data_IF_529327542387
#
_entry.id   IF_529327542387
#
_cell.length_a   1.000
_cell.length_b   1.000
_cell.length_c   1.000
_cell.angle_alpha   90.00
_cell.angle_beta   90.00
_cell.angle_gamma   90.00
#
_symmetry.space_group_name_H-M   'P 1'
#
loop_
_entity.id
_entity.type
_entity.pdbx_description
1 polymer ?
#
# COMPACT_ATOMS: atom_id res chain seq x y z
N UNK A 1 -15.86 13.86 4.13
CA UNK A 1 -16.38 12.61 4.54
C UNK A 1 -17.86 13.26 4.87
N UNK A 2 -19.34 12.78 4.50
CA UNK A 2 -20.63 12.75 5.18
C UNK A 2 -20.51 12.61 6.04
N UNK A 3 -19.94 11.71 6.87
CA UNK A 3 -20.63 11.20 8.32
C UNK A 3 -18.99 10.96 9.15
N UNK A 4 -19.55 9.92 10.46
CA UNK A 4 -18.10 10.06 11.60
C UNK A 4 -18.64 8.65 11.75
N UNK A 5 -16.63 7.41 11.66
CA UNK A 5 -16.57 6.74 11.86
C UNK A 5 -16.07 6.38 13.24
N UNK A 6 -16.61 5.60 14.10
CA UNK A 6 -16.00 4.82 15.51
C UNK A 6 -16.03 3.61 15.07
N UNK A 7 -14.60 3.02 16.28
CA UNK A 7 -14.28 1.71 16.06
C UNK A 7 -14.69 1.31 17.43
N UNK A 8 -15.24 0.53 18.15
CA UNK A 8 -15.87 0.13 19.57
C UNK A 8 -14.84 -1.27 19.51
N UNK A 9 -13.45 -1.46 19.10
CA UNK A 9 -13.07 -2.87 19.37
C UNK A 9 -14.02 -3.99 18.73
N UNK A 10 -14.54 -4.45 19.14
CA UNK A 10 -15.33 -5.31 18.37
C UNK A 10 -16.30 -5.38 17.12
N UNK A 11 -16.84 -4.14 17.16
CA UNK A 11 -17.57 -3.50 15.96
C UNK A 11 -17.53 -2.11 15.60
N UNK A 12 -17.36 -1.80 14.38
CA UNK A 12 -16.86 -0.43 13.85
C UNK A 12 -18.45 -0.07 13.87
N UNK A 13 -18.47 1.50 13.73
CA UNK A 13 -19.96 2.46 13.63
C UNK A 13 -19.59 3.39 12.42
N UNK A 14 -20.39 3.36 11.34
CA UNK A 14 -20.40 4.33 10.37
C UNK A 14 -21.72 5.00 10.70
N UNK A 15 -21.38 6.70 11.14
CA UNK A 15 -23.09 7.34 11.27
C UNK A 15 -22.52 8.30 9.58
N UNK A 16 -24.03 8.37 9.20
CA UNK A 16 -24.37 9.00 7.60
C UNK A 16 -25.62 9.90 7.62
N UNK A 17 -25.12 11.33 7.55
CA UNK A 17 -26.07 12.34 7.69
C UNK A 17 -27.04 12.87 6.29
N UNK A 18 -28.02 11.68 6.62
CA UNK A 18 -28.97 11.72 5.81
C UNK A 18 -30.13 12.59 6.00
N UNK A 19 -30.58 13.10 6.86
CA UNK A 19 -31.50 14.51 6.87
C UNK A 19 -31.14 15.84 5.63
N UNK A 20 -29.65 15.86 5.66
CA UNK A 20 -29.42 17.28 4.60
C UNK A 20 -30.05 16.58 2.92
N UNK A 21 -30.18 15.37 2.77
CA UNK A 21 -30.53 14.80 1.88
C UNK A 21 -32.37 14.06 1.31
N UNK A 22 -32.91 14.74 2.48
CA UNK A 22 -34.36 14.76 2.68
C UNK A 22 -35.02 13.40 2.69
N UNK A 23 -33.86 12.27 3.18
CA UNK A 23 -34.33 11.03 3.15
C UNK A 23 -34.95 10.94 4.47
N UNK A 24 -36.45 10.25 4.59
CA UNK A 24 -36.97 10.26 5.87
C UNK A 24 -37.30 8.67 5.70
N UNK A 25 -36.84 8.29 4.93
CA UNK A 25 -37.87 6.97 5.41
C UNK A 25 -36.75 5.61 4.65
N UNK A 26 -36.66 4.59 5.96
CA UNK A 26 -35.82 3.61 5.43
C UNK A 26 -35.94 2.42 4.17
N UNK A 27 -37.19 3.12 3.68
CA UNK A 27 -37.08 2.23 2.50
C UNK A 27 -36.83 2.28 1.23
N UNK A 28 -36.05 3.99 1.26
CA UNK A 28 -35.37 4.77 -0.11
C UNK A 28 -33.40 4.13 0.65
N UNK A 29 -33.12 3.54 1.44
CA UNK A 29 -32.28 3.16 2.14
C UNK A 29 -31.48 1.56 1.68
N UNK A 30 -30.34 1.39 0.91
CA UNK A 30 -29.67 0.57 0.18
C UNK A 30 -28.80 0.44 0.92
N UNK A 31 -28.46 -0.67 2.18
CA UNK A 31 -26.88 -1.33 2.52
C UNK A 31 -27.28 -2.47 1.85
N UNK A 32 -25.82 -2.81 1.05
CA UNK A 32 -25.35 -3.91 0.77
C UNK A 32 -23.84 -4.31 1.06
N UNK A 33 -23.88 -5.55 1.88
CA UNK A 33 -22.32 -5.66 2.79
C UNK A 33 -22.34 -6.76 2.35
N UNK A 34 -20.88 -7.26 2.11
CA UNK A 34 -20.24 -8.32 2.29
C UNK A 34 -18.91 -8.08 3.31
N UNK A 35 -18.57 -9.53 3.44
CA UNK A 35 -17.18 -10.03 4.21
C UNK A 35 -15.70 -9.09 4.49
N UNK A 36 -16.09 -7.87 2.99
CA UNK A 36 -14.85 -7.40 2.89
C UNK A 36 -15.37 -5.90 1.79
N UNK A 37 -16.31 -5.79 1.87
CA UNK A 37 -17.07 -4.32 1.34
C UNK A 37 -17.96 -3.88 1.87
N UNK A 38 -18.48 -3.14 1.90
CA UNK A 38 -19.67 -2.10 1.96
C UNK A 38 -19.91 -0.91 1.14
N UNK A 39 -21.06 -0.85 0.64
CA UNK A 39 -22.55 -0.28 -0.54
C UNK A 39 -23.37 0.60 0.30
N UNK A 40 -23.32 1.62 0.27
CA UNK A 40 -24.75 2.41 1.16
C UNK A 40 -24.95 3.32 -0.51
N UNK A 41 -25.99 3.02 -0.48
CA UNK A 41 -27.08 3.72 -1.63
C UNK A 41 -28.38 4.34 -0.84
N UNK A 42 -28.91 5.91 -1.62
CA UNK A 42 -29.93 5.90 -0.83
C UNK A 42 -31.10 7.30 -1.97
N UNK A 43 -32.14 6.65 -1.56
CA UNK A 43 -33.07 7.25 -2.82
C UNK A 43 -33.75 8.72 -2.45
N UNK A 44 -33.37 9.90 -3.45
CA UNK A 44 -33.93 11.08 -2.65
C UNK A 44 -34.07 11.93 -4.08
N UNK A 45 -35.33 12.34 -4.18
CA UNK A 45 -36.19 12.63 -5.25
C UNK A 45 -36.10 12.34 -6.56
N UNK A 46 -36.20 10.35 -6.65
CA UNK A 46 -36.61 9.79 -7.51
C UNK A 46 -35.61 9.45 -8.22
N UNK A 47 -34.06 9.70 -7.70
CA UNK A 47 -32.67 9.19 -8.01
C UNK A 47 -31.84 8.81 -6.85
N UNK A 48 -31.14 7.72 -7.30
CA UNK A 48 -31.06 6.53 -6.36
C UNK A 48 -29.43 7.14 -6.45
N UNK A 49 -28.55 7.60 -5.63
CA UNK A 49 -27.57 8.25 -4.86
C UNK A 49 -26.69 7.24 -4.02
N UNK A 50 -24.99 7.55 -4.15
CA UNK A 50 -23.78 6.40 -3.46
C UNK A 50 -23.66 7.66 -2.44
N UNK A 51 -23.69 6.97 -1.04
CA UNK A 51 -23.79 7.26 -0.31
C UNK A 51 -21.73 7.29 0.58
N UNK A 52 -22.30 6.38 0.64
CA UNK A 52 -20.92 5.09 0.78
C UNK A 52 -20.54 4.11 -0.25
N UNK A 53 -19.20 3.77 -1.00
CA UNK A 53 -18.93 2.65 -2.01
C UNK A 53 -17.14 2.15 -1.35
N UNK A 54 -17.28 1.38 -0.28
CA UNK A 54 -15.78 0.93 0.61
C UNK A 54 -16.00 -0.27 -0.51
N UNK A 55 -15.22 -0.63 -1.73
CA UNK A 55 -14.52 -1.86 -1.94
C UNK A 55 -13.80 -3.25 -1.19
N UNK A 56 -12.88 -2.58 -0.36
CA UNK A 56 -11.93 -3.39 0.66
C UNK A 56 -11.97 -2.38 1.83
N UNK A 57 -12.58 -2.78 2.51
CA UNK A 57 -12.66 -2.62 4.21
C UNK A 57 -11.41 -2.82 4.86
N UNK A 58 -10.87 -2.93 6.27
CA UNK A 58 -9.98 -2.55 6.62
C UNK A 58 -9.17 -3.77 7.48
N UNK A 59 -10.36 -5.02 7.25
CA UNK A 59 -9.80 -6.12 7.89
C UNK A 59 -11.73 -6.91 7.24
N UNK A 60 -11.72 -8.18 7.24
CA UNK A 60 -13.23 -8.77 7.48
C UNK A 60 -13.89 -8.72 8.43
N UNK A 61 -15.45 -8.28 8.05
CA UNK A 61 -16.30 -8.61 9.08
C UNK A 61 -17.39 -9.32 8.86
N UNK A 62 -18.45 -9.72 10.00
CA UNK A 62 -19.30 -10.41 9.65
C UNK A 62 -20.40 -9.94 8.99
N UNK A 63 -20.70 -9.86 7.86
CA UNK A 63 -21.59 -9.72 6.67
C UNK A 63 -22.84 -9.71 7.35
N UNK A 64 -23.09 -11.36 7.98
CA UNK A 64 -24.71 -11.41 8.71
C UNK A 64 -24.83 -11.29 10.01
N UNK A 65 -24.09 -10.65 10.42
CA UNK A 65 -24.05 -9.95 12.12
C UNK A 65 -24.13 -8.09 11.83
N UNK A 66 -24.23 -8.05 10.57
CA UNK A 66 -24.43 -6.40 10.58
C UNK A 66 -25.76 -6.09 10.24
N UNK A 67 -25.67 -4.81 11.16
CA UNK A 67 -26.88 -3.83 11.57
C UNK A 67 -26.83 -2.66 11.42
N UNK A 68 -28.02 -2.04 10.49
CA UNK A 68 -28.23 -0.76 10.11
C UNK A 68 -29.61 -0.19 10.60
N UNK A 69 -29.60 1.25 10.84
CA UNK A 69 -30.95 1.84 11.30
C UNK A 69 -30.55 3.65 10.80
N UNK A 70 -31.90 3.44 11.28
CA UNK A 70 -32.14 5.30 11.21
C UNK A 70 -32.37 5.92 12.24
N UNK A 71 -31.45 6.96 12.76
CA UNK A 71 -31.57 7.47 14.16
C UNK A 71 -31.81 8.88 13.40
N UNK A 72 -32.72 9.33 13.97
CA UNK A 72 -33.35 10.54 13.83
C UNK A 72 -32.90 11.42 12.07
N UNK A 73 -32.07 12.18 11.98
CA UNK A 73 -31.56 12.61 10.62
C UNK A 73 -30.15 11.50 9.99
N UNK A 74 -29.74 10.58 10.88
CA UNK A 74 -28.66 10.18 10.86
C UNK A 74 -28.93 8.47 10.15
N UNK A 75 -28.05 8.07 9.43
CA UNK A 75 -28.05 6.31 8.98
C UNK A 75 -26.84 5.86 9.80
N UNK A 76 -27.11 4.60 10.36
CA UNK A 76 -26.21 4.14 11.82
C UNK A 76 -26.27 2.81 10.88
N UNK A 77 -24.71 2.15 10.21
CA UNK A 77 -24.19 1.04 9.97
C UNK A 77 -23.04 0.40 10.69
N UNK A 78 -23.69 -0.34 11.94
CA UNK A 78 -23.01 -1.51 12.68
C UNK A 78 -22.53 -2.62 12.24
N UNK A 79 -21.03 -2.76 11.48
CA UNK A 79 -20.42 -3.55 11.33
C UNK A 79 -19.22 -4.43 12.27
N UNK A 80 -19.78 -5.92 12.42
CA UNK A 80 -19.14 -6.51 13.22
C UNK A 80 -18.06 -7.08 12.66
N UNK A 81 -16.31 -7.09 13.55
CA UNK A 81 -15.55 -7.37 12.95
C UNK A 81 -14.72 -8.80 13.38
N UNK A 82 -14.61 -9.30 12.56
CA UNK A 82 -14.17 -10.34 12.74
C UNK A 82 -12.98 -10.78 13.85
N UNK A 83 -11.96 -9.66 13.29
CA UNK A 83 -10.57 -9.77 14.59
C UNK A 83 -11.08 -8.60 15.45
N UNK A 84 -10.77 -8.92 16.47
CA UNK A 84 -11.90 -7.47 17.45
C UNK A 84 -10.57 -6.74 17.97
N UNK A 85 -9.36 -7.28 17.97
CA UNK A 85 -8.36 -6.29 18.59
C UNK A 85 -7.44 -5.44 17.20
N UNK A 86 -8.12 -5.96 16.07
CA UNK A 86 -6.88 -5.07 15.08
C UNK A 86 -7.94 -3.77 14.86
N UNK A 87 -7.37 -2.58 14.99
CA UNK A 87 -7.67 -0.87 14.96
C UNK A 87 -7.87 -0.47 14.03
N UNK A 88 -8.97 -0.49 13.42
CA UNK A 88 -9.39 0.46 12.25
C UNK A 88 -9.78 1.93 12.48
N UNK A 89 -8.40 2.45 11.87
CA UNK A 89 -8.60 3.59 11.99
C UNK A 89 -9.82 4.69 11.10
N UNK A 90 -9.86 4.29 10.25
CA UNK A 90 -11.48 4.85 9.45
C UNK A 90 -11.70 3.67 8.36
N UNK A 91 -13.01 4.08 7.95
CA UNK A 91 -13.44 2.51 6.90
C UNK A 91 -12.75 3.30 5.58
N UNK A 92 -12.18 4.66 5.19
CA UNK A 92 -11.39 4.95 3.92
C UNK A 92 -10.38 4.35 3.49
N UNK A 93 -9.49 4.53 2.80
CA UNK A 93 -8.50 4.39 2.38
C UNK A 93 -7.61 5.96 2.31
N UNK A 94 -8.23 6.76 3.01
CA UNK A 94 -7.47 7.94 3.35
C UNK A 94 -5.95 7.73 4.00
N UNK A 95 -4.94 8.34 3.52
CA UNK A 95 -3.36 8.56 3.92
C UNK A 95 -3.62 8.46 5.33
N UNK A 96 -4.07 9.29 5.92
CA UNK A 96 -3.99 8.98 7.68
C UNK A 96 -4.24 7.66 8.24
N UNK A 97 -5.52 7.08 7.50
CA UNK A 97 -6.23 5.56 7.78
C UNK A 97 -5.18 4.77 7.65
N UNK A 98 -4.59 5.05 6.53
CA UNK A 98 -3.86 3.47 5.52
C UNK A 98 -2.41 3.50 6.72
N UNK A 99 -1.50 4.72 6.91
CA UNK A 99 -0.27 4.63 8.10
C UNK A 99 -0.57 4.39 9.06
N UNK A 100 -1.69 4.71 9.95
CA UNK A 100 -2.14 4.46 11.36
C UNK A 100 -2.59 3.06 11.05
N UNK A 101 -3.31 2.18 9.88
CA UNK A 101 -3.23 1.07 10.39
C UNK A 101 -2.32 0.03 9.95
N UNK A 102 -1.53 0.52 8.63
CA UNK A 102 -0.63 -0.75 8.06
C UNK A 102 0.57 -0.88 9.18
N UNK A 103 0.77 -0.34 9.93
CA UNK A 103 1.81 -0.94 11.19
C UNK A 103 1.32 -1.69 11.30
N UNK A 104 0.27 -2.00 12.45
CA UNK A 104 -0.89 -3.23 12.89
C UNK A 104 -0.31 -4.61 11.94
N UNK A 105 -0.43 -4.07 10.51
CA UNK A 105 -0.89 -5.50 9.84
C UNK A 105 0.42 -5.97 9.43
N UNK A 106 1.52 -5.11 9.50
CA UNK A 106 2.76 -5.56 8.94
C UNK A 106 3.43 -6.01 9.96
N UNK A 107 3.09 -5.80 11.58
CA UNK A 107 4.06 -6.54 12.44
C UNK A 107 5.39 -6.38 12.66
N UNK A 108 5.64 -5.72 12.54
CA UNK A 108 7.39 -4.93 12.01
C UNK A 108 8.25 -5.65 10.54
N UNK A 109 7.57 -6.16 10.00
CA UNK A 109 8.20 -6.48 8.61
C UNK A 109 8.63 -5.66 8.01
N UNK A 110 10.03 -5.61 7.53
CA UNK A 110 10.46 -4.39 6.84
C UNK A 110 9.93 -4.86 5.11
N UNK A 111 9.73 -3.21 4.15
CA UNK A 111 9.77 -3.19 3.40
C UNK A 111 10.90 -2.89 2.12
N UNK A 112 10.29 -3.68 0.89
CA UNK A 112 11.80 -3.27 0.34
C UNK A 112 11.13 -2.95 -1.59
N UNK A 113 11.32 -1.93 -1.77
CA UNK A 113 11.09 -0.90 -2.86
C UNK A 113 12.34 -0.92 -3.91
N UNK A 114 11.53 -1.42 -5.22
CA UNK A 114 12.65 -1.64 -5.99
C UNK A 114 11.61 -1.39 -7.21
N UNK A 115 12.88 -1.29 -8.51
CA UNK A 115 12.24 -0.60 -9.54
C UNK A 115 12.84 -0.48 -10.49
N UNK A 116 12.99 -0.09 -11.79
CA UNK A 116 13.97 0.45 -12.99
C UNK A 116 15.07 2.08 -12.37
N UNK A 117 14.29 2.99 -11.27
CA UNK A 117 14.19 4.05 -11.42
C UNK A 117 14.84 4.27 -9.95
N UNK A 118 15.97 4.09 -9.01
CA UNK A 118 16.40 5.04 -7.95
C UNK A 118 15.55 5.94 -7.52
N UNK A 119 15.53 7.19 -8.11
CA UNK A 119 15.34 8.46 -7.44
C UNK A 119 13.74 7.92 -7.55
N UNK A 120 12.54 7.59 -8.17
CA UNK A 120 11.40 7.23 -7.13
C UNK A 120 11.31 5.68 -6.09
N UNK A 121 12.00 5.23 -6.14
CA UNK A 121 12.31 4.22 -5.17
C UNK A 121 12.63 4.76 -3.73
N UNK A 122 13.83 5.76 -4.20
CA UNK A 122 14.35 6.23 -2.55
C UNK A 122 12.93 7.20 -2.30
N UNK A 123 12.44 8.20 -3.13
CA UNK A 123 11.62 9.37 -2.99
C UNK A 123 9.73 8.63 -1.99
N UNK A 124 9.79 7.57 -2.76
CA UNK A 124 8.42 6.55 -2.29
C UNK A 124 8.51 5.83 -1.15
N UNK A 125 10.07 5.13 -1.01
CA UNK A 125 10.70 4.78 0.50
C UNK A 125 10.61 5.32 1.16
N UNK A 126 10.90 6.69 1.49
CA UNK A 126 11.27 7.67 2.58
C UNK A 126 9.94 8.13 2.70
N UNK A 127 8.34 8.58 2.06
CA UNK A 127 7.24 8.70 2.25
C UNK A 127 6.57 7.96 2.67
N UNK A 128 6.66 6.94 2.48
CA UNK A 128 6.23 5.27 3.16
C UNK A 128 7.10 5.16 4.66
N UNK A 129 8.33 5.59 5.05
CA UNK A 129 8.48 5.15 6.01
C UNK A 129 8.58 5.95 7.25
N UNK A 130 7.96 7.60 6.46
CA UNK A 130 7.91 8.55 7.53
C UNK A 130 6.54 8.66 8.13
N UNK A 131 5.04 8.22 6.81
CA UNK A 131 4.10 8.12 7.33
C UNK A 131 3.79 6.74 8.48
N UNK A 132 4.59 5.74 8.18
CA UNK A 132 4.50 4.46 9.15
C UNK A 132 5.21 4.70 10.39
N UNK A 133 6.25 5.56 10.56
CA UNK A 133 7.10 5.55 11.36
C UNK A 133 7.99 4.49 11.50
N UNK A 134 8.55 3.68 9.93
CA UNK A 134 9.53 2.81 9.92
C UNK A 134 11.09 4.03 9.90
N UNK A 135 12.19 3.24 9.91
CA UNK A 135 13.28 3.56 9.18
C UNK A 135 13.55 3.82 7.86
N UNK A 136 13.50 4.74 7.18
CA UNK A 136 14.00 4.64 5.76
C UNK A 136 15.16 4.43 5.63
N UNK A 137 15.52 3.70 4.63
CA UNK A 137 16.98 3.36 4.12
C UNK A 137 17.32 3.24 2.77
N UNK A 138 18.41 4.06 2.02
CA UNK A 138 18.66 3.59 1.13
C UNK A 138 19.83 3.46 0.50
N UNK A 139 20.10 2.59 -0.30
CA UNK A 139 21.25 1.41 -0.14
C UNK A 139 22.02 2.44 -1.23
N UNK A 140 21.85 3.31 -1.88
CA UNK A 140 22.53 4.29 -2.51
C UNK A 140 23.29 4.99 -1.33
N UNK A 141 22.85 5.48 -0.49
CA UNK A 141 23.21 6.65 0.50
C UNK A 141 24.53 5.78 1.32
N UNK A 142 24.34 4.54 1.81
CA UNK A 142 24.83 3.53 2.53
C UNK A 142 26.35 3.41 1.43
N UNK A 143 26.21 3.33 -0.02
CA UNK A 143 27.14 2.25 -0.62
C UNK A 143 28.07 3.63 -0.86
N UNK A 144 27.54 5.19 -1.21
CA UNK A 144 28.65 6.50 -1.27
C UNK A 144 29.15 6.45 0.08
N UNK A 145 28.33 6.35 1.47
CA UNK A 145 28.87 6.74 2.59
C UNK A 145 29.99 5.83 3.33
N UNK A 146 29.79 4.77 2.28
CA UNK A 146 30.73 3.69 3.01
C UNK A 146 32.02 3.32 1.78
N UNK A 147 31.67 3.96 0.95
CA UNK A 147 33.17 3.92 -0.51
C UNK A 147 33.68 5.63 -0.42
N UNK A 148 32.83 6.17 0.10
CA UNK A 148 33.55 7.94 -0.18
C UNK A 148 33.52 7.87 -1.64
N UNK A 149 32.69 7.64 -2.66
CA UNK A 149 32.30 7.54 -3.66
C UNK A 149 31.05 8.04 -4.53
N UNK A 150 30.64 8.60 -5.44
CA UNK A 150 29.22 8.66 -5.52
C UNK A 150 29.01 7.51 -6.91
N UNK A 151 27.72 6.93 -7.07
CA UNK A 151 27.23 5.91 -7.65
C UNK A 151 27.98 5.84 -8.55
N UNK A 152 27.71 7.10 -9.43
CA UNK A 152 27.98 7.25 -11.22
C UNK A 152 29.77 7.18 -11.27
N UNK A 153 30.58 7.26 -10.37
CA UNK A 153 31.89 7.58 -10.50
C UNK A 153 32.27 6.20 -10.37
N UNK A 154 31.36 4.97 -9.74
CA UNK A 154 31.63 3.41 -9.51
C UNK A 154 31.45 3.11 -10.61
N UNK A 155 30.28 3.19 -11.17
CA UNK A 155 29.75 2.38 -12.33
C UNK A 155 30.89 2.59 -13.39
N UNK A 156 30.84 4.09 -13.74
CA UNK A 156 32.30 4.67 -14.63
C UNK A 156 33.43 4.21 -15.06
N UNK A 157 34.15 3.71 -13.20
CA UNK A 157 35.49 3.03 -13.23
C UNK A 157 35.67 1.53 -12.73
N UNK A 158 34.39 0.50 -12.53
CA UNK A 158 34.25 -0.58 -12.00
C UNK A 158 33.52 -1.67 -12.61
N UNK A 159 31.62 -0.66 -13.15
CA UNK A 159 31.26 -0.91 -13.66
C UNK A 159 30.17 -1.89 -13.43
N UNK A 160 28.60 -2.05 -13.58
CA UNK A 160 27.55 -2.35 -13.41
C UNK A 160 27.87 -3.69 -12.58
N UNK A 161 28.02 -4.26 -12.67
CA UNK A 161 28.55 -5.54 -12.02
C UNK A 161 28.65 -5.66 -10.45
N UNK A 162 30.38 -5.01 -10.63
CA UNK A 162 30.86 -3.94 -8.89
C UNK A 162 29.82 -3.67 -8.18
N UNK A 163 28.99 -2.56 -8.54
CA UNK A 163 27.82 -1.79 -7.40
C UNK A 163 26.97 -2.82 -6.96
N UNK A 164 26.43 -3.91 -8.08
CA UNK A 164 25.19 -4.82 -7.85
C UNK A 164 25.71 -5.89 -7.08
N UNK A 165 27.16 -6.05 -7.05
CA UNK A 165 27.29 -6.77 -5.70
C UNK A 165 27.97 -6.17 -4.11
N UNK A 166 28.21 -4.65 -4.46
CA UNK A 166 28.07 -3.99 -3.37
C UNK A 166 27.17 -3.92 -2.69
N UNK A 167 26.16 -3.44 -3.35
CA UNK A 167 24.49 -3.27 -2.72
C UNK A 167 23.89 -4.89 -2.30
N UNK A 168 24.61 -5.99 -2.79
CA UNK A 168 23.75 -7.16 -2.33
C UNK A 168 24.32 -7.29 -0.52
N UNK A 169 25.78 -6.92 -0.86
CA UNK A 169 25.95 -6.84 0.31
C UNK A 169 25.28 -6.57 1.83
N UNK A 170 25.43 -4.87 1.74
CA UNK A 170 23.99 -4.30 1.56
C UNK A 170 23.04 -4.77 2.36
N UNK A 171 22.25 -5.16 1.15
CA UNK A 171 21.09 -6.08 1.43
C UNK A 171 21.10 -7.14 2.18
N UNK A 172 22.27 -7.40 2.24
CA UNK A 172 22.61 -8.88 3.48
C UNK A 172 22.60 -8.39 4.92
N UNK A 173 22.89 -7.27 4.83
CA UNK A 173 23.20 -6.29 6.84
C UNK A 173 21.93 -6.15 6.65
N UNK A 174 20.89 -5.68 5.78
CA UNK A 174 19.77 -5.08 6.30
C UNK A 174 18.47 -6.55 6.09
N UNK A 175 18.69 -7.72 6.08
CA UNK A 175 18.30 -8.65 6.17
C UNK A 175 17.63 -8.70 7.53
N UNK A 176 18.61 -8.68 8.65
CA UNK A 176 18.29 -8.56 9.76
C UNK A 176 17.96 -7.85 10.86
N UNK A 177 17.39 -6.72 10.30
CA UNK A 177 16.63 -5.23 10.65
C UNK A 177 15.45 -5.73 10.49
N UNK A 178 14.37 -5.07 11.47
CA UNK A 178 13.23 -4.78 11.40
C UNK A 178 12.85 -3.31 11.55
N UNK A 179 11.16 -3.41 11.00
CA UNK A 179 10.95 -1.81 10.75
C UNK A 179 11.72 -1.01 9.91
N UNK A 180 12.02 -1.37 8.65
CA UNK A 180 12.64 -0.46 7.84
C UNK A 180 12.48 -0.42 6.34
N UNK A 181 12.18 0.55 5.71
CA UNK A 181 11.87 0.82 4.34
C UNK A 181 12.65 0.88 3.48
N UNK A 182 13.47 0.04 2.72
CA UNK A 182 14.89 -0.18 1.98
C UNK A 182 14.44 0.49 0.29
N UNK A 183 14.50 1.66 -0.16
CA UNK A 183 14.89 1.87 -1.58
C UNK A 183 16.14 1.33 -1.20
N UNK A 184 15.68 0.33 -3.24
CA UNK A 184 17.47 -0.23 -3.83
C UNK A 184 17.70 0.50 -5.08
N UNK A 185 18.78 0.40 -5.58
CA UNK A 185 18.99 0.83 -6.43
C UNK A 185 18.20 0.34 -7.74
N UNK A 186 18.08 1.42 -8.83
CA UNK A 186 17.37 1.27 -10.54
C UNK A 186 18.11 0.44 -11.24
N UNK A 187 17.41 -0.38 -12.09
CA UNK A 187 17.88 -0.39 -13.12
C UNK A 187 19.04 -1.77 -13.56
N UNK A 188 20.12 -1.63 -14.11
CA UNK A 188 20.81 -2.64 -14.64
C UNK A 188 22.10 -2.98 -13.16
N UNK A 189 22.33 -1.89 -12.47
CA UNK A 189 23.21 -1.88 -11.62
C UNK A 189 22.98 -2.05 -10.15
N UNK A 190 21.60 -2.55 -9.99
CA UNK A 190 21.21 -2.59 -8.56
C UNK A 190 20.96 -4.05 -8.76
N UNK A 191 21.07 -4.69 -7.41
CA UNK A 191 21.19 -5.84 -7.11
C UNK A 191 19.78 -6.88 -7.37
N UNK A 192 18.67 -5.77 -6.99
CA UNK A 192 17.24 -6.43 -6.97
C UNK A 192 16.73 -6.27 -8.82
N UNK A 193 17.79 -5.98 -9.70
CA UNK A 193 17.31 -6.40 -10.68
C UNK A 193 18.11 -8.01 -11.54
N UNK A 194 18.92 -8.55 -10.64
CA UNK A 194 19.33 -9.65 -10.73
C UNK A 194 18.48 -10.85 -10.07
N UNK A 195 18.21 -11.79 -10.58
CA UNK A 195 17.45 -12.90 -10.19
C UNK A 195 18.44 -13.68 -8.70
N UNK A 196 19.13 -14.18 -9.18
CA UNK A 196 20.15 -14.41 -8.37
C UNK A 196 20.69 -13.48 -6.68
N UNK A 197 20.29 -12.63 -7.08
CA UNK A 197 20.35 -11.47 -5.64
C UNK A 197 19.12 -11.18 -4.85
N UNK A 198 18.09 -12.57 -5.18
CA UNK A 198 16.89 -11.95 -4.19
C UNK A 198 16.50 -12.33 -2.95
N UNK A 199 18.05 -13.49 -2.65
CA UNK A 199 17.59 -13.79 -1.33
C UNK A 199 17.47 -13.68 0.04
N UNK A 200 18.16 -11.68 0.28
CA UNK A 200 17.83 -11.29 1.29
C UNK A 200 16.94 -9.73 1.05
N UNK A 201 16.23 -10.12 0.17
CA UNK A 201 14.74 -9.29 -0.22
C UNK A 201 13.81 -10.03 0.54
N UNK A 202 13.88 -11.22 0.37
CA UNK A 202 12.52 -12.22 1.15
C UNK A 202 12.83 -12.04 2.53
N UNK A 203 13.73 -11.20 3.03
CA UNK A 203 13.61 -11.15 4.59
C UNK A 203 12.42 -9.59 4.70
N UNK A 204 11.30 -9.63 3.83
CA UNK A 204 10.44 -8.38 3.73
C UNK A 204 9.67 -8.31 2.79
N UNK A 205 8.38 -7.63 3.03
CA UNK A 205 7.59 -7.63 1.84
C UNK A 205 8.25 -6.73 0.48
N UNK A 206 8.41 -6.88 -0.53
CA UNK A 206 8.82 -6.60 -1.91
C UNK A 206 8.13 -5.98 -2.28
N UNK A 207 8.07 -4.55 -2.83
CA UNK A 207 7.35 -3.72 -3.84
C UNK A 207 8.06 -3.17 -5.37
N UNK A 208 7.38 -3.46 -6.24
CA UNK A 208 8.03 -3.27 -7.31
C UNK A 208 7.16 -1.71 -7.81
N UNK A 209 8.19 -0.68 -8.11
CA UNK A 209 7.87 0.47 -8.51
C UNK A 209 7.87 0.32 -9.89
N UNK A 210 7.17 0.57 -10.89
CA UNK A 210 6.98 0.94 -13.04
C UNK A 210 6.37 1.91 -13.52
N UNK A 211 7.02 2.60 -13.67
CA UNK A 211 6.58 3.43 -14.91
C UNK A 211 6.44 3.47 -15.98
N UNK A 212 5.31 3.71 -16.37
CA UNK A 212 4.62 3.17 -17.86
C UNK A 212 6.25 3.21 -18.58
N UNK A 213 7.20 4.03 -19.15
CA UNK A 213 7.95 4.78 -20.21
C UNK A 213 9.01 3.24 -19.45
N UNK A 214 8.83 2.62 -18.50
CA UNK A 214 9.97 1.73 -17.82
C UNK A 214 9.51 0.63 -18.13
N UNK A 215 8.07 0.18 -18.23
CA UNK A 215 7.20 -1.10 -18.56
C UNK A 215 7.60 -1.31 -19.74
N UNK A 216 7.97 -0.24 -20.55
CA UNK A 216 7.92 -0.70 -22.12
C UNK A 216 9.71 -0.81 -22.27
N UNK A 217 10.60 -0.54 -21.47
CA UNK A 217 11.77 -1.05 -21.73
C UNK A 217 12.40 -2.28 -21.32
N UNK A 218 11.55 -2.57 -19.89
CA UNK A 218 11.36 -3.84 -19.57
C UNK A 218 11.19 -4.85 -20.21
N UNK A 219 10.08 -4.69 -20.95
CA UNK A 219 9.38 -5.59 -21.43
C UNK A 219 10.21 -5.85 -23.24
N UNK A 220 10.98 -4.96 -23.46
CA UNK A 220 12.21 -5.17 -24.46
C UNK A 220 13.77 -5.68 -24.15
N UNK A 221 14.05 -5.28 -23.09
CA UNK A 221 14.99 -6.11 -22.01
C UNK A 221 15.25 -7.13 -21.77
N UNK A 222 13.63 -7.85 -21.30
CA UNK A 222 13.67 -9.29 -21.30
C UNK A 222 13.95 -9.52 -19.47
N UNK A 223 13.93 -8.20 -18.53
CA UNK A 223 14.21 -8.26 -17.35
C UNK A 223 12.74 -8.91 -16.50
N UNK A 224 13.25 -10.01 -16.26
CA UNK A 224 12.62 -11.11 -15.15
C UNK A 224 12.29 -10.52 -14.23
N UNK A 225 13.66 -10.15 -13.43
CA UNK A 225 13.78 -10.51 -11.81
C UNK A 225 12.59 -9.32 -11.26
N UNK A 226 12.21 -8.54 -11.18
CA UNK A 226 11.18 -7.86 -10.48
C UNK A 226 10.03 -8.63 -10.74
N UNK A 227 9.61 -9.78 -11.50
CA UNK A 227 8.47 -11.07 -11.36
C UNK A 227 8.31 -11.31 -9.79
N UNK A 228 9.59 -11.35 -8.96
CA UNK A 228 9.29 -12.31 -7.67
C UNK A 228 8.87 -11.39 -6.58
N UNK A 229 8.54 -9.77 -6.92
CA UNK A 229 7.84 -9.05 -6.60
C UNK A 229 6.58 -9.15 -5.45
N UNK A 230 6.08 -9.40 -3.99
CA UNK A 230 4.93 -9.31 -3.39
C UNK A 230 3.83 -8.60 -4.28
N UNK A 231 4.58 -6.72 -4.36
CA UNK A 231 3.50 -6.08 -4.75
C UNK A 231 3.64 -5.64 -5.94
N UNK A 232 3.25 -5.16 -7.14
CA UNK A 232 3.24 -4.23 -8.23
C UNK A 232 2.73 -3.01 -8.63
N UNK A 233 3.16 -2.32 -8.62
CA UNK A 233 2.50 -0.84 -8.77
C UNK A 233 2.99 -0.20 -9.40
N UNK A 234 2.07 -0.06 -11.00
CA UNK A 234 2.44 0.25 -12.21
C UNK A 234 1.66 2.49 -12.01
N UNK A 235 2.86 2.84 -12.57
CA UNK A 235 2.89 4.71 -12.33
C UNK A 235 2.12 4.95 -14.06
N UNK A 236 1.01 6.14 -14.30
CA UNK A 236 1.15 6.41 -15.33
C UNK A 236 2.34 7.61 -15.86
N UNK A 237 2.93 7.89 -14.99
CA UNK A 237 4.27 8.74 -15.16
C UNK A 237 4.91 9.19 -13.59
N UNK A 238 5.96 9.38 -13.88
CA UNK A 238 6.80 10.00 -12.51
C UNK A 238 6.43 11.74 -12.72
N UNK A 239 5.88 12.19 -11.58
CA UNK A 239 6.34 13.90 -10.73
C UNK A 239 7.22 13.30 -9.09
N UNK A 240 7.45 14.38 -8.66
CA UNK A 240 7.81 13.93 -7.66
C UNK A 240 7.17 14.69 -6.39
N UNK A 241 5.89 15.45 -7.15
CA UNK A 241 4.87 16.25 -6.47
C UNK A 241 3.49 15.14 -6.04
N UNK A 242 3.60 13.89 -7.05
CA UNK A 242 2.78 13.10 -6.71
C UNK A 242 3.16 11.94 -5.87
N UNK A 243 4.73 11.96 -4.90
CA UNK A 243 5.34 11.23 -4.35
C UNK A 243 4.47 10.93 -3.14
N UNK A 244 3.16 11.46 -2.68
CA UNK A 244 2.46 10.72 -1.76
C UNK A 244 1.61 10.07 -2.29
N UNK A 245 0.88 10.39 -3.25
CA UNK A 245 -0.39 9.79 -4.36
C UNK A 245 0.34 7.93 -4.25
N UNK A 246 1.62 8.09 -4.77
CA UNK A 246 2.09 6.79 -5.00
C UNK A 246 2.21 6.19 -3.78
N UNK A 247 2.89 6.73 -2.59
CA UNK A 247 2.75 5.82 -1.66
C UNK A 247 1.94 5.61 -0.73
N UNK A 248 0.92 6.60 -1.12
CA UNK A 248 -0.26 5.62 -0.69
C UNK A 248 -1.34 4.95 -1.30
N UNK A 249 -0.93 4.30 -2.82
CA UNK A 249 -1.86 3.44 -3.32
C UNK A 249 -0.37 1.89 -3.53
N UNK A 250 0.49 2.70 -2.81
CA UNK A 250 1.64 1.34 -2.42
C UNK A 250 0.74 0.87 -0.85
N UNK A 251 0.74 1.55 0.01
CA UNK A 251 -0.09 1.34 1.59
C UNK A 251 -1.44 0.92 1.02
N UNK A 252 -2.25 1.23 0.31
CA UNK A 252 -3.15 0.06 -0.37
C UNK A 252 -2.94 -1.03 -0.89
N UNK A 253 -2.22 -1.32 -1.49
CA UNK A 253 -1.25 -2.61 -2.06
C UNK A 253 -1.06 -3.28 -0.69
N UNK A 254 -0.31 -2.89 0.17
CA UNK A 254 0.24 -3.78 1.24
C UNK A 254 -1.01 -4.25 1.93
N UNK A 255 -1.66 -3.53 2.29
CA UNK A 255 -2.77 -3.85 2.89
C UNK A 255 -3.41 -4.89 2.16
N UNK A 256 -3.87 -4.81 0.94
CA UNK A 256 -4.58 -6.06 0.19
C UNK A 256 -3.53 -6.94 0.42
N UNK A 257 -2.32 -6.90 0.68
CA UNK A 257 -1.44 -8.33 0.39
C UNK A 257 -1.63 -8.98 1.79
N UNK A 258 -1.32 -7.97 2.86
CA UNK A 258 -1.52 -8.55 3.83
C UNK A 258 -2.79 -9.13 4.14
N UNK A 259 -3.97 -8.78 4.17
CA UNK A 259 -5.41 -9.06 4.28
C UNK A 259 -5.73 -10.87 3.39
N UNK A 260 -4.83 -11.05 2.16
CA UNK A 260 -4.69 -11.57 1.26
C UNK A 260 -4.13 -12.72 1.96
N UNK A 261 -2.87 -12.59 2.39
CA UNK A 261 -1.64 -13.51 3.07
C UNK A 261 -2.54 -14.49 4.16
N UNK A 262 -3.16 -13.67 4.81
CA UNK A 262 -4.46 -14.53 5.89
C UNK A 262 -4.73 -16.09 5.63
N UNK A 263 -4.87 -16.26 3.57
CA UNK A 263 -5.16 -17.40 3.25
C UNK A 263 -4.12 -17.96 2.36
N UNK A 264 -3.19 -17.24 2.04
CA UNK A 264 -2.48 -18.19 0.34
C UNK A 264 -0.97 -17.55 0.20
N UNK A 265 -0.31 -18.30 0.76
CA UNK A 265 1.01 -18.45 -0.25
C UNK A 265 0.95 -18.24 -1.92
N UNK A 266 1.21 -16.88 -2.22
CA UNK A 266 1.55 -16.93 -3.68
C UNK A 266 0.79 -16.13 -5.25
N UNK A 267 0.03 -15.20 -4.59
CA UNK A 267 -0.52 -13.92 -5.39
C UNK A 267 -0.04 -13.36 -5.22
N UNK A 268 0.52 -12.82 -6.02
CA UNK A 268 1.14 -11.42 -6.56
C UNK A 268 -0.46 -10.34 -6.61
N UNK A 269 -0.27 -9.32 -5.67
CA UNK A 269 -1.10 -8.27 -6.03
C UNK A 269 -0.51 -7.24 -6.76
N UNK A 270 -1.68 -6.69 -7.50
CA UNK A 270 -1.39 -5.81 -8.74
C UNK A 270 -2.36 -4.64 -8.85
N UNK A 271 -1.96 -3.34 -8.58
CA UNK A 271 -2.42 -1.76 -8.17
C UNK A 271 -1.86 -0.74 -9.65
N UNK A 272 -2.68 -0.33 -9.80
CA UNK A 272 -3.05 0.40 -11.33
C UNK A 272 -3.47 1.47 -10.86
N UNK A 273 -2.47 2.82 -10.54
CA UNK A 273 -2.73 3.41 -9.93
C UNK A 273 -3.04 4.69 -11.67
N UNK A 274 -4.57 5.54 -11.53
CA UNK A 274 -4.34 6.34 -12.65
C UNK A 274 -4.22 7.91 -12.39
N UNK A 275 -3.66 8.05 -12.88
CA UNK A 275 -3.08 9.73 -13.05
C UNK A 275 -4.16 10.87 -14.07
#
# INVERSE_FOLDING_TARGET
>A
MLGKFTDGGGEVELRLDIGKLGIENSRDVFVDVDDTSLLVRAKSDGTLRTLINVKQLFDRIKSSETIWFIDEDQLVVNLKKVEQELKWPDIDESWESLTSGITQLLTGISVHIVGDSTDINEAVAKEIAEGIGYLPVCTSELLESATEKSIDKWLASEGVDSVAEAECVVLESLSSHVRTVVATLGGKQGAASRFDKWQYLHAGFTMKLSAKEEARRSVSSGNVAYAKADVVVKLGGWDPEYTRAVAQGCLVALKQLTLADKKLAGEVSIIQLAS
#
